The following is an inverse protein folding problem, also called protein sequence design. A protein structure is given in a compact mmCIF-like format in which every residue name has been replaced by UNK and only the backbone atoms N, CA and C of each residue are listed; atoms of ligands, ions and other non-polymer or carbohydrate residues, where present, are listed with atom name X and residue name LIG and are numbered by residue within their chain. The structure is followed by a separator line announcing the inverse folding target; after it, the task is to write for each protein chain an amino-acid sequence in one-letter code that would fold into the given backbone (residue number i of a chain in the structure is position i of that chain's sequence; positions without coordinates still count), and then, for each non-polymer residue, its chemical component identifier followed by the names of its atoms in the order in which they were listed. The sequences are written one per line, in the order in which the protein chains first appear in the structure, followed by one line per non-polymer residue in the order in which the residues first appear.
data_IF_733755470783
#
_entry.id   IF_733755470783
#
_cell.length_a   1.000
_cell.length_b   1.000
_cell.length_c   1.000
_cell.angle_alpha   90.00
_cell.angle_beta   90.00
_cell.angle_gamma   90.00
#
_symmetry.space_group_name_H-M   'P 1'
#
loop_
_entity.id
_entity.type
_entity.pdbx_description
1 polymer ?
#
# COMPACT_ATOMS: atom_id res chain seq x y z
N UNK A 1 2.99 -13.84 -3.96
CA UNK A 1 2.66 -13.74 -5.26
C UNK A 1 4.19 -13.40 -5.82
N UNK A 2 4.79 -14.13 -7.16
CA UNK A 2 5.69 -13.79 -7.59
C UNK A 2 6.20 -12.83 -8.21
N UNK A 3 7.32 -12.47 -8.53
CA UNK A 3 7.91 -11.20 -8.96
C UNK A 3 7.31 -10.98 -10.51
N UNK A 4 7.32 -11.96 -11.50
CA UNK A 4 6.51 -11.63 -12.43
C UNK A 4 4.95 -11.91 -12.34
N UNK A 5 4.13 -12.36 -11.63
CA UNK A 5 3.18 -12.18 -11.47
C UNK A 5 2.39 -10.68 -11.10
N UNK A 6 3.47 -10.22 -10.32
CA UNK A 6 3.27 -8.48 -9.67
C UNK A 6 3.79 -7.59 -10.94
N UNK A 7 4.48 -7.93 -12.03
CA UNK A 7 4.79 -7.50 -13.14
C UNK A 7 3.56 -7.15 -13.95
N UNK A 8 3.01 -8.73 -14.09
CA UNK A 8 1.62 -8.74 -14.73
C UNK A 8 0.60 -7.78 -14.56
N UNK A 9 0.37 -8.04 -13.29
CA UNK A 9 -0.49 -7.68 -12.51
C UNK A 9 -0.37 -5.61 -12.71
N UNK A 10 0.30 -5.09 -12.78
CA UNK A 10 1.07 -4.09 -12.77
C UNK A 10 0.68 -3.77 -14.15
N UNK A 11 1.60 -4.21 -14.92
CA UNK A 11 1.10 -3.80 -16.81
C UNK A 11 -0.44 -3.61 -16.94
N UNK A 12 -1.10 -4.63 -16.36
CA UNK A 12 -2.85 -4.53 -16.32
C UNK A 12 -3.39 -3.51 -15.82
N UNK A 13 -2.87 -3.21 -14.61
CA UNK A 13 -3.15 -2.05 -14.16
C UNK A 13 -3.12 -0.55 -14.85
N UNK A 14 -1.92 -0.52 -15.32
CA UNK A 14 -1.52 0.70 -16.39
C UNK A 14 -2.00 1.21 -17.31
N UNK A 15 -2.57 -0.35 -18.54
CA UNK A 15 -3.17 -0.32 -19.24
C UNK A 15 -4.39 -0.40 -19.40
N UNK A 16 -5.35 -0.72 -18.42
CA UNK A 16 -6.85 -0.42 -18.28
C UNK A 16 -7.35 0.58 -17.30
N UNK A 17 -6.61 0.49 -16.19
CA UNK A 17 -6.92 1.58 -14.73
C UNK A 17 -8.03 0.62 -14.23
N UNK A 18 -8.18 -0.86 -14.80
CA UNK A 18 -9.06 -1.63 -13.99
C UNK A 18 -9.04 -1.61 -12.53
N UNK A 19 -10.27 -1.11 -12.19
CA UNK A 19 -10.82 -1.12 -10.83
C UNK A 19 -9.86 -2.81 -9.87
N UNK A 20 -10.56 -3.86 -10.45
CA UNK A 20 -9.82 -5.33 -9.75
C UNK A 20 -8.60 -5.45 -9.67
N UNK A 21 -8.11 -4.85 -10.40
CA UNK A 21 -6.30 -4.88 -10.59
C UNK A 21 -5.74 -4.09 -9.43
N UNK A 22 -6.29 -2.76 -9.76
CA UNK A 22 -5.99 -1.56 -8.30
C UNK A 22 -6.05 -2.17 -6.84
N UNK A 23 -7.75 -3.23 -6.75
CA UNK A 23 -7.82 -3.75 -5.89
C UNK A 23 -6.69 -4.17 -5.22
N UNK A 24 -6.69 -5.43 -6.02
CA UNK A 24 -5.66 -6.57 -5.95
C UNK A 24 -4.02 -5.83 -5.56
N UNK A 25 -3.48 -5.05 -6.44
CA UNK A 25 -2.09 -4.28 -5.98
C UNK A 25 -2.64 -3.81 -4.25
N UNK A 26 -3.58 -3.46 -3.82
CA UNK A 26 -3.25 -2.44 -2.72
C UNK A 26 -3.83 -3.71 -1.64
N UNK A 27 -3.87 -5.01 -2.12
CA UNK A 27 -4.16 -6.01 -0.78
C UNK A 27 -2.85 -6.84 -1.06
N UNK A 28 -2.05 -6.88 -2.15
CA UNK A 28 -1.04 -7.22 -2.05
C UNK A 28 0.38 -6.35 -1.04
N UNK A 29 0.61 -5.13 -1.57
CA UNK A 29 1.44 -4.37 -0.91
C UNK A 29 0.97 -3.68 0.95
N UNK A 30 -0.99 -4.11 1.00
CA UNK A 30 -1.33 -3.78 2.67
C UNK A 30 -0.61 -4.10 4.31
N UNK A 31 -0.04 -5.58 3.60
CA UNK A 31 1.34 -5.63 4.51
C UNK A 31 2.35 -4.37 5.04
N UNK A 32 2.62 -4.02 3.74
CA UNK A 32 3.71 -2.67 4.44
C UNK A 32 3.60 -2.20 4.94
N UNK A 33 2.14 -1.44 4.75
CA UNK A 33 1.70 -0.44 5.88
C UNK A 33 1.85 -0.80 7.62
N UNK A 34 1.74 -2.17 8.06
CA UNK A 34 1.76 -2.19 9.46
C UNK A 34 3.72 -1.74 9.82
N UNK A 35 3.97 -2.15 8.69
CA UNK A 35 5.41 -2.35 8.84
C UNK A 35 6.41 -1.07 8.85
N UNK A 36 6.08 -0.39 8.40
CA UNK A 36 6.18 1.16 8.08
C UNK A 36 5.24 1.86 9.30
N UNK A 37 4.58 1.66 9.55
CA UNK A 37 3.72 2.45 11.01
C UNK A 37 4.61 1.93 12.03
N UNK A 38 4.65 0.45 12.53
CA UNK A 38 5.57 -0.22 13.38
C UNK A 38 6.88 0.57 14.00
N UNK A 39 7.35 0.87 12.39
CA UNK A 39 8.53 1.54 12.60
C UNK A 39 8.23 2.92 13.08
N UNK A 40 7.57 3.83 12.27
CA UNK A 40 7.04 5.15 12.57
C UNK A 40 6.70 4.73 14.04
N UNK A 41 6.23 4.37 14.59
CA UNK A 41 5.58 4.64 16.24
C UNK A 41 7.14 4.53 17.17
N UNK A 42 7.09 3.70 16.53
CA UNK A 42 8.69 3.34 17.34
C UNK A 42 10.12 4.28 17.78
N UNK A 43 9.88 5.73 16.44
CA UNK A 43 10.13 6.99 17.13
C UNK A 43 9.12 7.80 17.06
N UNK A 44 8.31 7.84 16.87
CA UNK A 44 7.32 9.00 17.37
C UNK A 44 6.38 8.72 18.89
N UNK A 45 6.65 7.44 19.25
CA UNK A 45 6.14 7.13 20.52
C UNK A 45 4.69 7.26 20.85
N UNK A 46 4.45 7.98 21.87
CA UNK A 46 3.14 8.11 22.08
C UNK A 46 2.32 9.24 21.49
N UNK A 47 3.32 10.30 20.48
CA UNK A 47 2.92 11.38 20.25
C UNK A 47 1.30 10.79 18.77
N UNK A 48 1.73 10.14 18.69
CA UNK A 48 0.39 9.40 17.45
C UNK A 48 0.23 8.46 17.71
N UNK A 49 -1.35 7.77 17.74
CA UNK A 49 -1.74 6.88 17.78
C UNK A 49 -1.31 5.54 16.49
N UNK A 50 -0.96 4.26 16.92
CA UNK A 50 -0.67 3.51 16.28
C UNK A 50 -1.71 2.99 14.50
N UNK A 51 -2.79 3.31 15.08
CA UNK A 51 -4.23 3.34 14.10
C UNK A 51 -4.30 4.04 13.33
N UNK A 52 -3.65 5.35 13.93
CA UNK A 52 -4.22 6.48 12.75
C UNK A 52 -2.57 6.39 11.93
N UNK A 53 -1.98 5.97 12.21
CA UNK A 53 -0.45 5.24 11.09
C UNK A 53 -1.01 4.56 10.25
N UNK A 54 -1.70 3.91 10.25
CA UNK A 54 -2.39 2.47 9.75
C UNK A 54 -3.22 3.22 8.95
N UNK A 55 -4.12 3.81 9.13
CA UNK A 55 -5.23 4.72 8.11
C UNK A 55 -4.47 5.39 7.47
N UNK A 56 -3.10 6.43 7.55
CA UNK A 56 -2.36 7.10 6.69
C UNK A 56 -1.50 6.38 5.60
N UNK A 57 -1.34 5.25 6.03
CA UNK A 57 -0.50 4.52 5.13
C UNK A 57 -1.24 4.04 4.56
N UNK A 58 -2.58 3.40 4.54
CA UNK A 58 -3.35 2.90 3.29
C UNK A 58 -4.13 4.18 2.69
N UNK A 59 -4.27 5.20 2.92
CA UNK A 59 -4.48 6.37 1.57
C UNK A 59 -3.54 6.74 0.64
N UNK A 60 -2.02 6.63 1.67
CA UNK A 60 -0.73 7.22 1.16
C UNK A 60 -0.49 5.41 -0.10
N UNK A 61 -0.72 4.44 0.41
CA UNK A 61 -0.67 3.50 -0.67
C UNK A 61 -2.14 3.42 -2.10
N UNK A 62 -2.52 3.53 -1.53
CA UNK A 62 -3.78 3.86 -2.84
C UNK A 62 -3.75 5.07 -3.56
N UNK A 63 -2.65 6.11 -3.04
CA UNK A 63 -2.45 7.43 -3.62
C UNK A 63 -1.12 7.00 -4.58
N UNK A 64 -0.27 6.65 -3.75
CA UNK A 64 1.30 5.85 -4.31
C UNK A 64 1.00 5.05 -5.67
N UNK A 65 -0.04 4.16 -5.40
CA UNK A 65 -0.64 2.97 -6.73
C UNK A 65 -0.83 3.53 -8.08
N UNK A 66 -2.36 4.54 -7.55
CA UNK A 66 -2.32 5.67 -8.80
C UNK A 66 -1.13 6.67 -9.40
N UNK A 67 -0.66 6.79 -8.96
CA UNK A 67 0.55 7.54 -9.42
C UNK A 67 1.90 7.23 -10.05
N UNK A 68 2.02 5.68 -9.94
CA UNK A 68 2.79 5.00 -10.62
C UNK A 68 2.78 4.99 -12.16
#
# INVERSE_FOLDING_TARGET
MTQKNMENLWMEYTKTKDPYSKERLIIEYAPLIKYVAGRLHTYLGNNVEYEDLIGYGVFGLIDAIEKF
#
